data_IF_948441120389
#
_entry.id   IF_948441120389
#
_cell.length_a   1.000
_cell.length_b   1.000
_cell.length_c   1.000
_cell.angle_alpha   90.00
_cell.angle_beta   90.00
_cell.angle_gamma   90.00
#
_symmetry.space_group_name_H-M   'P 1'
#
loop_
_entity.id
_entity.type
_entity.pdbx_description
1 polymer ?
#
# COMPACT_ATOMS: atom_id res chain seq x y z
N UNK A 1 33.29 -1.71 11.13
CA UNK A 1 34.04 -2.78 10.22
C UNK A 1 32.33 -2.71 9.61
N UNK A 2 32.40 -1.96 8.04
CA UNK A 2 31.43 -2.15 7.49
C UNK A 2 31.06 -3.43 6.52
N UNK A 3 29.96 -4.11 6.70
CA UNK A 3 29.29 -5.60 5.90
C UNK A 3 30.02 -5.63 4.48
N UNK A 4 30.47 -6.35 4.21
CA UNK A 4 30.82 -6.37 2.35
C UNK A 4 29.38 -6.48 1.79
N UNK A 5 29.45 -5.50 0.88
CA UNK A 5 28.51 -5.66 -0.25
C UNK A 5 28.61 -7.14 -0.87
N UNK A 6 27.08 -7.96 -1.04
CA UNK A 6 27.33 -8.75 -2.20
C UNK A 6 27.39 -8.54 -3.46
N UNK A 7 27.95 -9.57 -3.94
CA UNK A 7 28.03 -9.90 -5.40
C UNK A 7 27.04 -10.38 -6.33
N UNK A 8 25.92 -9.55 -6.54
CA UNK A 8 24.63 -9.12 -7.58
C UNK A 8 25.03 -8.41 -9.07
N UNK A 9 26.58 -8.54 -9.24
CA UNK A 9 26.73 -7.42 -10.02
C UNK A 9 26.71 -7.96 -11.97
N UNK A 10 26.62 -9.49 -11.76
CA UNK A 10 26.32 -10.02 -12.69
C UNK A 10 24.81 -10.28 -13.77
N UNK A 11 24.06 -10.38 -12.74
CA UNK A 11 22.76 -11.08 -13.11
C UNK A 11 21.56 -9.93 -13.38
N UNK A 12 22.17 -8.50 -13.16
CA UNK A 12 21.31 -7.58 -13.75
C UNK A 12 22.12 -7.60 -15.32
N UNK A 13 23.00 -7.14 -15.56
CA UNK A 13 23.41 -7.03 -16.93
C UNK A 13 23.12 -8.57 -18.05
N UNK A 14 22.68 -9.45 -17.51
CA UNK A 14 22.65 -10.72 -17.93
C UNK A 14 20.68 -10.41 -18.42
N UNK A 15 20.45 -9.95 -17.31
CA UNK A 15 18.66 -9.41 -17.34
C UNK A 15 18.42 -8.90 -18.11
N UNK A 16 19.17 -7.65 -18.27
CA UNK A 16 18.76 -6.61 -19.34
C UNK A 16 18.88 -7.16 -20.64
N UNK A 17 20.24 -7.85 -21.03
CA UNK A 17 20.41 -8.52 -22.24
C UNK A 17 19.44 -9.72 -22.71
N UNK A 18 18.95 -10.65 -21.38
CA UNK A 18 17.85 -11.36 -21.97
C UNK A 18 16.04 -10.50 -22.06
N UNK A 19 16.22 -9.43 -21.68
CA UNK A 19 15.36 -8.72 -22.00
C UNK A 19 15.04 -8.49 -23.49
N UNK A 20 15.93 -8.14 -23.80
CA UNK A 20 16.59 -7.32 -25.14
C UNK A 20 16.49 -6.12 -25.10
N UNK A 21 17.32 -5.55 -23.98
CA UNK A 21 17.20 -4.06 -23.90
C UNK A 21 18.83 -3.36 -23.86
N UNK A 22 19.72 -4.76 -23.59
CA UNK A 22 21.04 -4.64 -24.09
C UNK A 22 21.81 -5.25 -24.24
N UNK A 23 22.59 -4.86 -26.05
CA UNK A 23 23.89 -5.55 -26.23
C UNK A 23 24.76 -6.27 -25.08
N UNK A 24 25.68 -7.52 -25.90
CA UNK A 24 26.92 -7.91 -25.07
C UNK A 24 27.86 -6.84 -24.89
N UNK A 25 27.79 -6.30 -26.17
CA UNK A 25 29.22 -5.00 -26.30
C UNK A 25 28.63 -4.00 -25.48
N UNK A 26 26.91 -3.53 -25.07
CA UNK A 26 26.66 -2.40 -24.21
C UNK A 26 27.00 -2.81 -22.74
N UNK A 27 26.63 -4.15 -22.08
CA UNK A 27 26.91 -4.76 -21.00
C UNK A 27 28.29 -4.46 -20.58
N UNK A 28 29.58 -4.71 -21.44
CA UNK A 28 30.80 -5.20 -21.26
C UNK A 28 31.23 -3.49 -21.12
N UNK A 29 31.07 -2.89 -21.68
CA UNK A 29 31.11 -0.74 -21.83
C UNK A 29 30.27 -0.37 -20.50
N UNK A 30 29.34 -0.71 -20.01
CA UNK A 30 28.43 -0.48 -18.95
C UNK A 30 29.32 -0.98 -17.86
N UNK A 31 30.02 -2.28 -17.49
CA UNK A 31 30.89 -2.98 -16.96
C UNK A 31 32.38 -2.12 -16.81
N UNK A 32 32.91 -2.17 -17.84
CA UNK A 32 34.36 -1.04 -18.04
C UNK A 32 33.61 0.33 -16.91
N UNK A 33 32.65 1.14 -17.51
CA UNK A 33 32.52 2.36 -16.65
C UNK A 33 32.19 2.25 -15.11
N UNK A 34 31.50 1.16 -14.51
CA UNK A 34 31.13 1.14 -13.34
C UNK A 34 32.46 1.03 -13.04
N UNK A 35 33.42 -0.22 -13.10
CA UNK A 35 34.50 -0.38 -12.77
C UNK A 35 35.35 0.71 -12.71
N UNK A 36 35.57 1.66 -13.08
CA UNK A 36 36.36 3.17 -13.69
C UNK A 36 36.18 3.92 -12.72
N UNK A 37 35.03 4.14 -12.54
CA UNK A 37 33.91 5.61 -11.91
C UNK A 37 33.49 5.06 -10.30
N UNK A 38 33.04 3.37 -9.64
CA UNK A 38 32.75 3.08 -8.53
C UNK A 38 31.25 3.26 -8.24
N UNK A 39 30.57 3.29 -9.70
CA UNK A 39 29.31 3.39 -10.08
C UNK A 39 28.23 1.95 -10.30
N UNK A 40 26.68 1.91 -9.44
CA UNK A 40 26.14 0.90 -9.46
C UNK A 40 25.88 0.75 -11.31
N UNK A 41 26.08 -0.27 -11.66
CA UNK A 41 25.41 -0.91 -13.02
C UNK A 41 24.55 -0.09 -13.74
N UNK A 42 23.30 0.00 -13.35
CA UNK A 42 22.26 0.67 -13.76
C UNK A 42 22.42 1.97 -13.77
N UNK A 43 22.93 2.29 -13.02
CA UNK A 43 23.60 4.00 -12.52
C UNK A 43 24.69 4.63 -13.83
N UNK A 44 25.84 3.22 -14.00
CA UNK A 44 26.33 3.78 -15.21
C UNK A 44 25.72 3.62 -16.43
N UNK A 45 25.12 2.36 -16.77
CA UNK A 45 24.09 2.69 -17.60
C UNK A 45 23.10 3.81 -18.24
N UNK A 46 22.76 4.35 -16.87
CA UNK A 46 21.85 5.70 -17.12
C UNK A 46 22.87 6.72 -18.07
N UNK A 47 23.75 6.84 -17.35
CA UNK A 47 24.45 7.78 -17.57
C UNK A 47 25.42 7.65 -19.09
N UNK A 48 25.53 6.13 -19.48
CA UNK A 48 25.91 5.88 -20.87
C UNK A 48 24.68 5.93 -21.65
N UNK A 49 23.39 6.90 -21.33
CA UNK A 49 22.63 6.96 -21.90
C UNK A 49 21.94 5.98 -22.45
N UNK A 50 22.06 4.56 -22.37
CA UNK A 50 21.81 3.35 -22.67
C UNK A 50 20.70 2.64 -22.55
N UNK A 51 20.12 3.28 -20.85
CA UNK A 51 18.72 2.81 -20.83
C UNK A 51 18.03 3.91 -19.78
N UNK A 52 17.18 3.87 -19.68
CA UNK A 52 16.32 4.97 -18.70
C UNK A 52 16.05 4.30 -17.50
N UNK A 53 16.04 5.17 -16.47
CA UNK A 53 15.60 4.52 -15.26
C UNK A 53 14.30 3.45 -15.52
N UNK A 54 13.39 3.91 -15.85
CA UNK A 54 12.27 3.12 -15.68
C UNK A 54 12.47 1.78 -16.71
N UNK A 55 12.83 1.75 -17.99
CA UNK A 55 13.95 0.18 -18.01
C UNK A 55 14.06 -0.36 -16.89
N UNK A 56 15.35 0.08 -16.27
CA UNK A 56 16.00 -0.81 -15.18
C UNK A 56 14.82 -1.51 -14.32
N UNK A 57 13.94 -0.28 -14.08
CA UNK A 57 12.66 -0.56 -12.65
C UNK A 57 12.10 -1.59 -13.41
N UNK A 58 11.44 -2.26 -14.51
CA UNK A 58 10.77 -2.44 -15.29
C UNK A 58 11.68 -4.43 -15.37
N UNK A 59 12.89 -4.13 -15.40
CA UNK A 59 13.47 -5.50 -15.38
C UNK A 59 14.03 -5.69 -14.24
N UNK A 60 14.25 -4.94 -12.96
CA UNK A 60 14.28 -5.08 -11.49
C UNK A 60 12.94 -5.44 -11.45
N UNK A 61 11.71 -5.25 -11.46
CA UNK A 61 10.91 -5.88 -11.25
C UNK A 61 10.19 -6.98 -11.47
N UNK A 62 10.62 -7.64 -12.69
CA UNK A 62 10.70 -8.81 -13.20
C UNK A 62 11.67 -9.57 -12.40
N UNK A 63 12.63 -9.36 -11.90
CA UNK A 63 13.88 -10.23 -11.14
C UNK A 63 12.96 -10.82 -10.06
N UNK A 64 12.65 -9.64 -9.07
CA UNK A 64 12.05 -9.89 -7.78
C UNK A 64 10.92 -10.23 -7.82
N UNK A 65 10.09 -10.27 -8.94
CA UNK A 65 8.49 -10.54 -8.71
C UNK A 65 7.34 -9.98 -8.43
N UNK A 66 8.04 -8.46 -8.30
CA UNK A 66 7.17 -7.36 -7.98
C UNK A 66 6.41 -6.94 -8.94
N UNK A 67 4.71 -7.82 -9.00
CA UNK A 67 4.29 -7.18 -9.50
C UNK A 67 4.14 -5.25 -9.40
N UNK A 68 4.19 -4.42 -10.33
CA UNK A 68 4.39 -2.70 -10.64
C UNK A 68 3.67 -2.24 -11.42
N UNK A 69 3.03 -1.36 -11.09
CA UNK A 69 2.18 -0.52 -12.00
C UNK A 69 3.49 -0.10 -13.63
N UNK A 70 3.14 -1.07 -14.06
CA UNK A 70 4.18 -0.38 -15.67
C UNK A 70 3.73 0.39 -16.90
N UNK A 71 2.07 0.36 -16.72
CA UNK A 71 0.99 0.95 -17.70
C UNK A 71 0.98 2.30 -17.01
N UNK A 72 0.73 3.44 -17.57
CA UNK A 72 0.01 4.63 -18.04
C UNK A 72 -1.88 4.26 -17.82
N UNK A 73 -2.41 2.98 -18.08
CA UNK A 73 -3.71 2.92 -17.99
C UNK A 73 -4.08 2.02 -16.86
N UNK A 74 -3.18 1.76 -15.80
CA UNK A 74 -3.16 0.55 -14.53
C UNK A 74 -4.70 1.36 -14.09
N UNK A 75 -5.18 2.78 -13.83
CA UNK A 75 -5.78 2.64 -12.97
C UNK A 75 -5.48 3.38 -11.25
N UNK A 76 -4.16 3.00 -11.21
CA UNK A 76 -3.72 2.74 -9.58
C UNK A 76 -3.07 4.39 -9.77
N UNK A 77 -3.32 4.94 -8.54
CA UNK A 77 -3.19 6.08 -8.39
C UNK A 77 -1.48 6.57 -8.43
N UNK A 78 -1.18 7.39 -9.28
CA UNK A 78 0.32 8.17 -9.42
C UNK A 78 1.03 8.38 -7.68
N UNK A 79 -0.03 8.68 -6.93
CA UNK A 79 0.35 8.68 -5.34
C UNK A 79 1.19 7.45 -4.88
N UNK A 80 0.32 6.71 -5.10
CA UNK A 80 1.21 4.95 -4.69
C UNK A 80 2.56 4.28 -4.76
N UNK A 81 3.00 5.16 -4.28
CA UNK A 81 4.36 5.04 -3.88
C UNK A 81 5.06 3.36 -4.31
N UNK A 82 4.64 2.47 -3.44
CA UNK A 82 4.57 1.54 -3.25
C UNK A 82 4.06 0.86 -5.45
N UNK A 83 3.78 1.23 -5.78
CA UNK A 83 3.20 0.69 -7.29
C UNK A 83 3.98 1.29 -7.97
N UNK A 84 4.76 2.70 -8.08
CA UNK A 84 5.52 3.40 -9.50
C UNK A 84 6.54 3.56 -8.75
N UNK A 85 7.27 3.67 -7.58
CA UNK A 85 8.74 4.01 -7.05
C UNK A 85 9.32 2.60 -6.14
N UNK A 86 8.86 1.20 -6.50
CA UNK A 86 8.91 0.30 -5.95
C UNK A 86 10.28 -0.25 -5.27
N UNK A 87 11.28 0.70 -5.91
CA UNK A 87 12.68 0.45 -5.10
C UNK A 87 12.91 1.84 -4.07
N UNK A 88 12.17 2.67 -3.94
CA UNK A 88 12.43 3.62 -3.25
C UNK A 88 12.37 3.53 -1.68
N UNK A 89 12.81 4.36 -0.97
CA UNK A 89 12.54 4.19 0.63
C UNK A 89 11.31 4.17 0.97
N UNK A 90 10.11 5.12 0.36
CA UNK A 90 9.20 4.79 0.65
C UNK A 90 8.37 3.77 0.41
N UNK A 91 8.71 2.80 -0.46
CA UNK A 91 8.16 1.37 -0.90
C UNK A 91 8.82 0.29 0.31
N UNK A 92 9.79 0.59 0.38
CA UNK A 92 10.74 -0.26 1.63
C UNK A 92 9.81 -0.38 2.57
N UNK A 93 9.35 1.06 3.46
CA UNK A 93 8.93 1.10 4.75
C UNK A 93 7.75 0.42 4.59
N UNK A 94 7.34 0.42 3.79
CA UNK A 94 5.50 -0.22 3.35
C UNK A 94 5.61 -1.85 3.71
N UNK A 95 6.84 -2.52 3.12
CA UNK A 95 7.28 -3.87 3.02
C UNK A 95 7.67 -4.03 4.35
N UNK A 96 8.46 -3.29 5.20
CA UNK A 96 8.67 -3.64 6.31
C UNK A 96 7.61 -3.60 7.42
N UNK A 97 6.92 -2.49 7.35
CA UNK A 97 5.00 -2.45 8.05
C UNK A 97 4.44 -4.04 8.10
N UNK A 98 4.02 -3.89 6.41
CA UNK A 98 3.70 -5.53 6.04
C UNK A 98 4.58 -6.79 6.57
N UNK A 99 5.51 -6.67 6.72
CA UNK A 99 6.63 -7.70 7.13
C UNK A 99 5.93 -8.22 8.64
N UNK A 100 5.87 -6.64 9.79
CA UNK A 100 6.05 -6.58 10.69
C UNK A 100 4.15 -7.12 11.17
N UNK A 101 3.37 -6.78 10.63
CA UNK A 101 2.09 -6.97 10.59
C UNK A 101 2.12 -8.77 10.10
N UNK A 102 2.67 -8.78 9.24
CA UNK A 102 2.42 -10.58 8.93
C UNK A 102 3.07 -11.62 10.02
N UNK A 103 4.55 -11.00 10.86
CA UNK A 103 4.77 -11.78 11.93
C UNK A 103 3.95 -11.57 12.83
N UNK A 104 2.87 -10.84 13.14
CA UNK A 104 1.68 -10.45 14.23
C UNK A 104 1.34 -11.51 14.03
N UNK A 105 0.41 -11.73 13.09
CA UNK A 105 -0.47 -13.22 12.26
C UNK A 105 0.21 -14.61 12.70
N UNK A 106 1.14 -14.58 12.06
CA UNK A 106 2.05 -15.64 12.49
C UNK A 106 1.59 -16.72 10.97
N UNK A 107 1.77 -18.19 11.86
CA UNK A 107 0.93 -18.93 10.97
C UNK A 107 -0.63 -18.98 10.82
N UNK A 108 -1.31 -17.82 11.21
CA UNK A 108 -2.74 -17.93 10.66
C UNK A 108 -2.99 -17.73 9.44
N UNK A 109 -4.12 -18.84 9.30
CA UNK A 109 -4.50 -18.90 8.05
C UNK A 109 -5.31 -17.48 7.04
N UNK A 110 -5.58 -16.66 8.06
CA UNK A 110 -6.10 -15.37 7.82
C UNK A 110 -5.47 -13.98 8.28
N UNK A 111 -4.98 -13.03 7.52
CA UNK A 111 -4.34 -11.56 7.61
C UNK A 111 -5.66 -11.05 7.68
N UNK A 112 -6.13 -10.42 9.05
CA UNK A 112 -7.54 -9.09 8.51
C UNK A 112 -6.90 -7.89 9.64
N UNK A 113 -7.14 -7.19 9.07
CA UNK A 113 -6.91 -5.87 9.86
C UNK A 113 -7.41 -4.27 9.23
N UNK A 114 -8.01 -3.51 9.95
CA UNK A 114 -8.44 -2.15 9.76
C UNK A 114 -7.30 -1.35 10.11
N UNK A 115 -7.75 0.09 9.17
CA UNK A 115 -6.84 0.76 9.05
C UNK A 115 -7.68 2.36 9.60
N UNK A 116 -7.08 2.58 11.08
CA UNK A 116 -7.91 3.58 11.58
C UNK A 116 -6.97 4.81 11.73
N UNK A 117 -7.39 5.47 11.67
CA UNK A 117 -6.89 7.47 12.07
C UNK A 117 -8.15 7.72 12.66
N UNK A 118 -7.46 8.86 13.81
CA UNK A 118 -8.22 9.86 14.37
C UNK A 118 -8.79 10.72 13.49
N UNK A 119 -8.61 11.56 12.41
CA UNK A 119 -8.97 12.40 11.91
C UNK A 119 -8.64 12.61 10.08
N UNK A 120 -9.01 13.24 9.30
CA UNK A 120 -9.40 12.71 7.88
C UNK A 120 -7.89 13.36 7.53
N UNK A 121 -7.26 13.03 6.36
CA UNK A 121 -6.19 12.91 5.59
C UNK A 121 -4.81 13.08 6.26
N UNK A 122 -5.02 11.87 7.22
CA UNK A 122 -3.67 11.49 7.69
C UNK A 122 -3.24 10.42 6.93
N UNK A 123 -3.57 9.82 5.91
CA UNK A 123 -2.80 9.17 5.39
C UNK A 123 -3.31 7.65 5.04
N UNK A 124 -4.58 7.29 6.15
CA UNK A 124 -5.30 6.37 6.28
C UNK A 124 -5.34 4.84 5.27
N UNK A 125 -6.30 6.22 3.89
CA UNK A 125 -6.50 5.21 2.44
C UNK A 125 -5.43 4.83 1.92
N UNK A 126 -3.99 5.84 1.73
CA UNK A 126 -3.07 5.70 1.32
C UNK A 126 -1.93 4.53 1.96
N UNK A 127 -2.28 4.25 3.15
CA UNK A 127 -1.41 3.53 3.76
C UNK A 127 -2.24 2.08 3.65
N UNK A 128 -3.64 1.62 3.64
CA UNK A 128 -4.41 0.95 3.25
C UNK A 128 -4.12 0.31 2.14
N UNK A 129 -4.34 1.29 0.85
CA UNK A 129 -3.98 0.78 0.08
C UNK A 129 -2.32 0.13 -0.47
N UNK A 130 -1.65 0.88 -0.08
CA UNK A 130 0.20 0.48 0.02
C UNK A 130 0.21 -0.45 0.84
N UNK A 131 -0.56 -1.15 1.75
CA UNK A 131 0.09 -2.38 3.11
C UNK A 131 -1.31 -3.63 1.22
N UNK A 132 -2.31 -2.93 0.98
CA UNK A 132 -2.93 -4.23 0.02
C UNK A 132 -1.98 -4.86 -1.17
N UNK A 133 -1.51 -3.74 -1.81
CA UNK A 133 -0.29 -3.95 -3.16
C UNK A 133 1.26 -4.59 -2.16
N UNK A 134 1.01 -4.23 -0.63
CA UNK A 134 2.52 -4.93 -0.59
C UNK A 134 2.87 -6.49 -0.07
N UNK A 135 1.38 -6.89 0.69
CA UNK A 135 0.64 -7.70 0.65
C UNK A 135 0.47 -9.13 -0.45
N UNK A 136 -0.15 -8.16 -1.44
CA UNK A 136 -0.15 -9.01 -2.83
C UNK A 136 1.06 -9.34 -3.30
N UNK A 137 2.38 -8.17 -3.32
CA UNK A 137 3.68 -8.54 -3.30
C UNK A 137 4.30 -9.67 -3.18
N UNK A 138 3.96 -10.14 -2.08
CA UNK A 138 4.26 -11.03 -0.94
C UNK A 138 4.07 -12.35 -1.28
N UNK A 139 2.24 -12.46 -2.34
CA UNK A 139 2.12 -14.00 -3.32
C UNK A 139 0.51 -13.98 -2.04
N UNK A 140 0.16 -13.03 -0.92
CA UNK A 140 -1.17 -13.47 -0.49
C UNK A 140 -2.45 -12.63 -1.52
N UNK A 141 -3.49 -13.56 -1.68
CA UNK A 141 -4.66 -13.15 -2.07
C UNK A 141 -4.98 -12.18 -0.87
N UNK A 142 -5.19 -10.91 -1.72
CA UNK A 142 -5.45 -10.23 -0.95
C UNK A 142 -6.55 -9.02 -1.29
N UNK A 143 -7.85 -8.93 0.03
CA UNK A 143 -9.34 -7.68 -0.41
C UNK A 143 -8.69 -6.51 -0.24
N UNK A 144 -8.43 -5.45 -0.58
CA UNK A 144 -8.54 -4.42 -0.09
C UNK A 144 -9.79 -3.97 -0.16
N UNK A 145 -10.61 -3.05 1.02
CA UNK A 145 -12.02 -3.04 1.23
C UNK A 145 -12.04 -1.49 1.43
N UNK A 146 -12.91 -0.83 0.77
CA UNK A 146 -13.06 0.50 1.29
C UNK A 146 -14.48 0.82 2.15
N UNK A 147 -14.59 1.02 3.12
CA UNK A 147 -15.76 1.12 4.19
C UNK A 147 -15.41 2.58 4.78
N UNK A 148 -14.92 3.41 4.15
CA UNK A 148 -15.50 4.84 4.02
C UNK A 148 -16.58 5.30 3.90
N UNK A 149 -17.60 5.01 3.87
CA UNK A 149 -18.80 5.55 3.07
C UNK A 149 -19.18 6.63 3.60
N UNK A 150 -19.07 7.39 4.27
CA UNK A 150 -19.04 8.99 4.97
C UNK A 150 -18.41 9.81 4.28
N UNK A 151 -16.79 9.48 3.28
CA UNK A 151 -15.57 10.21 3.07
C UNK A 151 -16.11 10.95 1.43
N UNK A 152 -15.35 12.07 1.52
CA UNK A 152 -15.38 12.53 -0.09
C UNK A 152 -15.74 11.97 -1.32
N UNK A 153 -16.25 12.17 -2.25
CA UNK A 153 -16.42 11.41 -3.46
C UNK A 153 -14.99 11.85 -4.44
N UNK A 154 -13.84 10.90 -4.03
CA UNK A 154 -12.47 10.85 -4.37
C UNK A 154 -12.23 9.40 -5.43
N UNK A 155 -11.55 9.65 -6.57
CA UNK A 155 -11.47 8.57 -7.30
C UNK A 155 -10.38 7.37 -6.31
N UNK A 156 -10.72 6.33 -6.28
CA UNK A 156 -10.26 5.10 -6.23
C UNK A 156 -8.32 4.79 -6.23
N UNK A 157 -7.93 4.86 -5.01
CA UNK A 157 -6.58 5.08 -5.26
C UNK A 157 -6.11 3.83 -5.94
N UNK A 158 -6.59 2.97 -6.29
CA UNK A 158 -6.50 1.23 -6.84
C UNK A 158 -7.56 1.27 -8.26
N UNK A 159 -7.66 2.47 -8.49
CA UNK A 159 -8.39 2.34 -9.74
C UNK A 159 -9.50 2.03 -10.29
N UNK A 160 -10.21 1.10 -9.30
CA UNK A 160 -11.87 0.45 -9.49
C UNK A 160 -12.81 1.65 -8.62
N UNK A 161 -13.54 1.78 -9.63
CA UNK A 161 -15.30 2.13 -9.20
C UNK A 161 -15.69 1.02 -10.10
N UNK A 162 -16.78 0.65 -9.22
CA UNK A 162 -17.78 -0.13 -9.30
C UNK A 162 -19.13 0.95 -9.34
N UNK A 163 -20.18 0.07 -10.30
CA UNK A 163 -21.80 1.01 -9.94
C UNK A 163 -22.45 0.12 -8.31
N UNK A 164 -21.82 -1.17 -7.88
CA UNK A 164 -22.47 -1.81 -7.02
C UNK A 164 -20.78 -1.58 -5.73
N UNK A 165 -20.87 -1.70 -4.56
CA UNK A 165 -19.78 -1.77 -3.74
C UNK A 165 -20.52 -1.94 -2.15
N UNK A 166 -19.55 -1.74 -1.37
CA UNK A 166 -19.72 -2.41 -0.51
C UNK A 166 -21.34 -1.79 0.62
N UNK A 167 -21.38 -0.60 0.04
CA UNK A 167 -22.64 -0.33 0.94
C UNK A 167 -23.93 -0.94 0.73
N UNK A 168 -23.94 -1.67 -1.03
CA UNK A 168 -24.85 -1.98 -1.64
C UNK A 168 -25.04 -3.58 -1.00
N UNK A 169 -23.96 -3.95 -1.00
CA UNK A 169 -23.65 -5.42 -0.22
C UNK A 169 -24.41 -5.76 0.86
N UNK A 170 -23.46 -4.55 1.74
CA UNK A 170 -23.86 -5.22 3.09
C UNK A 170 -25.79 -4.68 3.19
N UNK A 171 -25.94 -4.08 2.65
CA UNK A 171 -27.22 -3.38 2.63
C UNK A 171 -28.56 -5.10 1.97
N UNK A 172 -27.90 -6.12 1.13
CA UNK A 172 -28.35 -6.81 0.76
C UNK A 172 -28.53 -6.77 -0.60
N UNK A 173 -28.18 -5.86 -1.12
CA UNK A 173 -28.58 -5.15 -2.43
C UNK A 173 -28.02 -5.54 -3.39
N UNK A 174 -26.81 -6.45 -3.11
CA UNK A 174 -25.62 -6.62 -4.35
C UNK A 174 -24.99 -8.09 -3.57
N UNK A 175 -24.65 -9.37 -4.70
CA UNK A 175 -23.99 -10.15 -3.99
C UNK A 175 -23.19 -9.78 -3.50
N UNK A 176 -22.17 -10.37 -2.78
CA UNK A 176 -20.88 -10.53 -2.38
C UNK A 176 -19.86 -10.85 -3.15
N UNK A 177 -19.83 -9.79 -4.03
CA UNK A 177 -18.13 -9.69 -5.40
C UNK A 177 -17.57 -8.99 -4.81
N UNK A 178 -16.15 -9.37 -4.96
CA UNK A 178 -14.89 -8.39 -5.28
C UNK A 178 -14.54 -8.38 -6.59
N UNK A 179 -13.76 -7.25 -7.01
CA UNK A 179 -13.40 -6.45 -8.53
C UNK A 179 -13.14 -7.68 -8.91
N UNK A 180 -12.62 -8.37 -10.31
CA UNK A 180 -11.89 -9.23 -10.69
C UNK A 180 -10.46 -8.57 -10.61
N UNK A 181 -9.48 -8.94 -10.16
CA UNK A 181 -7.67 -9.20 -9.84
C UNK A 181 -7.62 -7.81 -10.94
N UNK A 182 -6.71 -6.67 -9.78
CA UNK A 182 -6.30 -5.62 -10.76
C UNK A 182 -5.17 -6.10 -11.77
N UNK A 183 -5.10 -5.76 -13.02
CA UNK A 183 -3.85 -5.56 -14.08
C UNK A 183 -2.51 -5.97 -13.71
N UNK A 184 -2.46 -5.69 -13.04
CA UNK A 184 -1.03 -5.08 -12.39
C UNK A 184 -0.60 -5.94 -11.24
N UNK A 185 -2.07 -6.16 -10.16
CA UNK A 185 -1.79 -6.68 -8.89
C UNK A 185 -2.88 -7.43 -9.11
N UNK A 186 -2.19 -9.07 -9.99
CA UNK A 186 -2.91 -10.54 -10.15
C UNK A 186 -3.77 -10.97 -8.46
N UNK A 187 -3.04 -11.09 -7.79
CA UNK A 187 -3.34 -11.38 -6.52
C UNK A 187 -4.43 -10.13 -5.72
N UNK A 188 -4.28 -8.93 -6.20
CA UNK A 188 -5.51 -7.90 -5.30
C UNK A 188 -6.69 -7.59 -5.96
N UNK A 189 -7.58 -7.90 -5.42
CA UNK A 189 -9.52 -7.27 -5.79
C UNK A 189 -9.55 -6.28 -4.73
N UNK A 190 -10.57 -6.15 -5.44
CA UNK A 190 -11.18 -4.27 -4.43
C UNK A 190 -12.47 -4.34 -4.23
N UNK A 191 -13.40 -4.19 -3.07
CA UNK A 191 -14.36 -4.04 -3.02
C UNK A 191 -14.24 -2.44 -2.68
N UNK A 192 -15.01 -2.12 -3.10
CA UNK A 192 -15.30 -0.41 -3.40
C UNK A 192 -15.72 0.00 -2.27
N UNK A 193 -16.59 1.55 -1.91
CA UNK A 193 -17.43 1.45 -1.03
C UNK A 193 -18.83 1.88 -1.49
N UNK A 194 -19.00 2.07 -2.66
CA UNK A 194 -20.74 1.46 -3.54
C UNK A 194 -21.00 2.95 -3.46
N UNK A 195 -22.25 3.19 -3.45
CA UNK A 195 -22.81 4.63 -3.70
C UNK A 195 -23.41 4.99 -2.04
N UNK A 196 -23.36 6.25 -1.77
CA UNK A 196 -23.31 6.69 -0.38
C UNK A 196 -24.58 6.71 0.22
N UNK A 197 -24.75 5.34 1.48
CA UNK A 197 -26.25 5.72 1.93
C UNK A 197 -26.36 6.55 2.75
N UNK A 198 -27.68 6.91 3.19
CA UNK A 198 -28.17 7.64 3.67
C UNK A 198 -28.03 7.48 5.09
N UNK A 199 -27.80 6.13 5.63
CA UNK A 199 -27.52 5.56 6.92
C UNK A 199 -26.44 4.62 7.42
N UNK A 200 -25.00 5.22 6.90
CA UNK A 200 -24.31 4.12 7.06
C UNK A 200 -23.96 3.18 8.15
N UNK A 201 -23.95 4.08 9.74
CA UNK A 201 -23.83 3.78 10.69
C UNK A 201 -24.84 2.45 11.00
N UNK A 202 -25.96 2.16 10.64
CA UNK A 202 -26.92 1.05 10.59
C UNK A 202 -26.33 0.26 9.86
N UNK A 203 -26.28 0.46 8.59
CA UNK A 203 -25.62 -0.27 8.00
C UNK A 203 -24.52 -1.38 8.41
N UNK A 204 -23.70 -0.76 9.06
CA UNK A 204 -21.87 -1.34 9.72
C UNK A 204 -22.33 -1.85 10.69
N UNK A 205 -23.66 -1.36 11.23
CA UNK A 205 -23.84 -1.69 13.03
C UNK A 205 -24.50 -3.08 13.06
N UNK A 206 -25.04 -3.66 11.87
CA UNK A 206 -24.86 -5.26 11.92
C UNK A 206 -23.06 -6.18 11.44
N UNK A 207 -23.37 -7.31 11.43
CA UNK A 207 -22.29 -8.07 11.55
C UNK A 207 -22.38 -8.77 10.18
N UNK A 208 -22.62 -7.84 9.16
CA UNK A 208 -22.76 -7.80 7.70
C UNK A 208 -20.90 -7.90 7.22
N UNK A 209 -20.54 -6.96 7.42
CA UNK A 209 -18.94 -6.95 7.09
C UNK A 209 -18.58 -8.25 7.69
N UNK A 210 -18.40 -8.46 8.78
CA UNK A 210 -17.60 -9.73 9.62
C UNK A 210 -18.16 -10.90 7.95
N UNK A 211 -19.76 -11.00 8.20
CA UNK A 211 -20.02 -11.79 7.53
C UNK A 211 -19.81 -12.38 5.82
N UNK A 212 -19.34 -11.02 5.11
CA UNK A 212 -19.30 -10.98 4.03
C UNK A 212 -17.57 -11.27 4.06
N UNK A 213 -16.76 -10.97 5.14
CA UNK A 213 -14.97 -11.50 4.98
C UNK A 213 -15.48 -13.11 5.26
N UNK A 214 -16.25 -13.57 5.94
CA UNK A 214 -16.18 -15.17 6.34
C UNK A 214 -16.80 -15.52 5.12
N UNK A 215 -17.43 -15.28 3.74
CA UNK A 215 -18.15 -15.89 2.76
C UNK A 215 -16.67 -15.78 1.98
N UNK A 216 -15.37 -14.58 2.16
CA UNK A 216 -14.23 -14.77 1.45
C UNK A 216 -13.30 -15.10 1.92
N UNK A 217 -13.21 -15.55 3.14
CA UNK A 217 -12.23 -16.58 3.88
C UNK A 217 -11.17 -17.75 3.11
N UNK A 218 -12.25 -18.34 2.11
CA UNK A 218 -11.57 -19.60 1.08
C UNK A 218 -10.29 -19.00 0.18
N UNK A 219 -10.89 -17.64 -0.51
CA UNK A 219 -10.91 -16.72 -1.52
C UNK A 219 -9.40 -16.10 -1.15
N UNK A 220 -9.51 -15.55 0.02
CA UNK A 220 -8.52 -14.96 0.26
C UNK A 220 -8.07 -14.60 1.48
N UNK A 221 -6.42 -14.39 1.58
CA UNK A 221 -5.83 -14.81 2.39
C UNK A 221 -5.30 -13.64 3.35
N UNK A 222 -5.81 -12.02 2.73
CA UNK A 222 -5.51 -10.78 3.46
C UNK A 222 -6.73 -9.94 3.10
N UNK A 223 -7.18 -9.67 4.22
CA UNK A 223 -8.10 -8.49 4.01
C UNK A 223 -7.67 -7.38 4.94
N UNK A 224 -7.19 -6.29 4.04
CA UNK A 224 -6.96 -4.67 4.98
C UNK A 224 -7.99 -3.60 4.22
N UNK A 225 -9.03 -3.23 5.48
CA UNK A 225 -9.80 -2.78 4.87
C UNK A 225 -9.63 -0.48 5.70
N UNK A 226 -10.13 0.02 4.87
CA UNK A 226 -9.82 1.20 4.76
C UNK A 226 -11.36 1.27 5.64
N UNK A 227 -11.03 2.88 6.53
CA UNK A 227 -12.01 3.26 7.52
C UNK A 227 -12.03 4.62 7.46
N UNK A 228 -13.42 5.20 7.94
CA UNK A 228 -13.51 6.52 8.06
C UNK A 228 -13.12 7.25 8.89
N UNK A 229 -13.10 8.09 9.27
CA UNK A 229 -12.14 8.93 10.88
C UNK A 229 -13.10 8.53 11.95
N UNK A 230 -12.07 8.06 12.55
CA UNK A 230 -12.65 7.74 14.31
C UNK A 230 -13.41 8.68 15.03
N UNK A 231 -12.65 10.04 14.75
CA UNK A 231 -13.38 11.02 15.79
C UNK A 231 -14.62 11.70 15.05
N UNK A 232 -15.29 11.38 14.05
CA UNK A 232 -16.25 11.50 13.20
C UNK A 232 -17.52 11.17 13.42
N UNK A 233 -17.36 9.95 13.71
CA UNK A 233 -18.09 9.18 13.81
C UNK A 233 -17.88 7.38 14.40
N UNK A 234 -19.02 6.78 14.83
CA UNK A 234 -18.57 5.11 15.69
C UNK A 234 -18.01 4.47 14.48
N UNK A 235 -18.22 4.39 13.15
CA UNK A 235 -17.98 3.62 12.37
C UNK A 235 -16.94 2.71 12.08
N UNK A 236 -15.79 3.85 12.21
CA UNK A 236 -14.57 3.28 12.30
C UNK A 236 -14.33 2.13 13.66
N UNK A 237 -15.01 2.11 14.48
CA UNK A 237 -15.00 1.42 15.93
C UNK A 237 -15.72 0.37 15.38
N UNK A 238 -16.92 0.39 14.51
CA UNK A 238 -17.78 -0.86 14.43
C UNK A 238 -17.19 -1.61 13.21
N UNK A 239 -16.38 -0.85 11.90
CA UNK A 239 -16.04 -1.99 10.96
C UNK A 239 -14.60 -2.40 11.82
N UNK A 240 -13.52 -1.89 12.63
CA UNK A 240 -12.75 -2.42 13.47
C UNK A 240 -13.01 -3.33 14.40
N UNK A 241 -14.26 -2.61 15.36
CA UNK A 241 -14.63 -4.42 16.14
C UNK A 241 -15.31 -5.73 14.85
N UNK A 242 -15.40 -5.81 13.42
CA UNK A 242 -15.64 -6.64 13.05
C UNK A 242 -14.44 -7.41 12.53
N UNK A 243 -13.60 -6.07 12.01
CA UNK A 243 -12.71 -6.91 11.37
C UNK A 243 -11.99 -7.30 12.59
N UNK A 244 -11.86 -7.08 13.93
CA UNK A 244 -11.18 -7.66 15.21
C UNK A 244 -9.84 -7.15 15.74
N UNK A 245 -8.80 -6.60 14.62
CA UNK A 245 -7.95 -5.84 14.55
C UNK A 245 -7.49 -4.44 13.68
N UNK A 246 -6.46 -4.00 14.36
CA UNK A 246 -6.50 -2.52 13.00
C UNK A 246 -5.01 -2.23 13.68
N UNK A 247 -4.62 -1.41 12.33
CA UNK A 247 -3.66 -0.37 12.58
C UNK A 247 -4.07 1.11 12.85
N UNK A 248 -3.19 1.74 13.29
CA UNK A 248 -3.48 3.44 14.08
C UNK A 248 -2.61 4.07 13.16
N UNK A 249 -2.74 4.80 12.33
CA UNK A 249 -2.44 6.06 11.62
C UNK A 249 -2.14 7.53 11.97
N UNK A 250 -1.06 7.90 12.55
CA UNK A 250 -0.61 9.19 13.16
C UNK A 250 0.36 9.80 12.08
N UNK A 251 -0.71 11.41 11.54
CA UNK A 251 0.48 11.88 10.72
C UNK A 251 1.54 13.22 11.74
N UNK A 252 2.50 13.45 10.94
CA UNK A 252 3.58 14.37 11.64
C UNK A 252 3.02 15.27 11.69
N UNK A 253 3.16 16.19 12.38
CA UNK A 253 2.56 17.87 12.30
C UNK A 253 1.22 18.01 13.02
N UNK A 254 0.11 16.58 12.97
CA UNK A 254 -1.41 16.80 12.33
C UNK A 254 -2.33 16.33 13.59
N UNK A 255 -1.71 14.66 13.33
CA UNK A 255 -2.32 13.85 14.66
C UNK A 255 -2.58 14.75 16.41
N UNK A 256 -2.87 14.84 16.71
CA UNK A 256 -3.17 15.42 18.04
C UNK A 256 -2.86 14.38 19.15
N UNK A 257 -2.00 14.31 20.45
CA UNK A 257 -2.27 12.99 20.78
C UNK A 257 -3.35 12.73 21.83
N UNK A 258 -3.85 13.53 22.36
CA UNK A 258 -5.10 13.53 23.06
C UNK A 258 -6.55 12.84 21.83
N UNK A 259 -6.32 13.17 20.75
CA UNK A 259 -7.44 12.51 19.41
C UNK A 259 -6.95 10.82 18.86
N UNK A 260 -5.36 10.60 19.14
CA UNK A 260 -5.18 9.51 18.95
C UNK A 260 -5.24 8.34 20.44
N UNK A 261 -4.93 9.28 21.59
CA UNK A 261 -5.24 8.45 22.76
C UNK A 261 -7.11 7.94 22.88
N UNK A 262 -8.06 9.09 22.76
CA UNK A 262 -9.08 8.62 22.65
C UNK A 262 -9.83 7.79 21.62
N UNK A 263 -8.98 7.78 20.26
CA UNK A 263 -9.37 6.81 19.26
C UNK A 263 -8.87 5.29 19.67
N UNK A 264 -7.67 5.19 20.39
CA UNK A 264 -7.10 4.04 20.78
C UNK A 264 -7.91 3.28 21.98
N UNK A 265 -8.55 4.51 23.02
CA UNK A 265 -9.55 3.98 23.98
C UNK A 265 -10.69 3.30 23.64
N UNK A 266 -11.57 4.68 22.42
CA UNK A 266 -12.61 3.32 21.87
C UNK A 266 -12.76 1.94 21.34
N UNK A 267 -11.30 1.87 20.74
CA UNK A 267 -10.47 0.36 19.86
C UNK A 267 -11.23 -0.51 20.95
N UNK A 268 -10.30 -0.18 22.03
CA UNK A 268 -10.11 -1.11 23.02
C UNK A 268 -11.54 -1.57 23.66
N UNK A 269 -12.10 -0.61 23.97
CA UNK A 269 -13.56 -0.40 24.60
C UNK A 269 -14.42 -1.30 23.35
N UNK A 270 -14.76 -1.81 22.40
CA UNK A 270 -15.00 -2.64 21.36
C UNK A 270 -14.15 -4.35 21.11
N UNK A 271 -12.82 -3.60 22.16
CA UNK A 271 -12.73 -5.40 21.95
C UNK A 271 -11.87 -5.74 20.85
N UNK A 272 -11.23 -4.35 20.07
CA UNK A 272 -10.36 -4.37 18.77
C UNK A 272 -8.73 -4.55 19.55
N UNK A 273 -7.82 -5.49 19.15
CA UNK A 273 -6.90 -5.63 19.25
C UNK A 273 -6.11 -4.49 18.00
N UNK A 274 -4.96 -3.83 19.12
CA UNK A 274 -4.56 -3.18 18.37
C UNK A 274 -2.78 -3.14 17.87
N UNK A 275 -2.28 -3.59 16.96
CA UNK A 275 -1.40 -4.19 16.07
C UNK A 275 -0.20 -3.10 16.38
N UNK A 276 -0.34 -1.91 16.63
CA UNK A 276 0.45 -1.13 16.35
C UNK A 276 -0.18 0.57 15.82
N UNK A 277 0.96 1.67 15.55
CA UNK A 277 0.84 2.57 15.13
C UNK A 277 1.84 2.66 14.28
N UNK A 278 1.43 3.54 13.03
CA UNK A 278 2.34 3.82 11.72
C UNK A 278 2.09 5.66 11.73
N UNK A 279 3.64 6.20 11.79
CA UNK A 279 4.05 7.28 11.80
C UNK A 279 3.95 8.16 10.29
N UNK A 280 2.98 8.58 9.75
CA UNK A 280 2.99 9.11 8.73
C UNK A 280 3.79 10.84 8.31
N UNK A 281 4.36 10.77 7.17
CA UNK A 281 4.44 12.25 6.90
C UNK A 281 3.68 12.80 5.50
N UNK A 282 2.03 11.81 5.54
CA UNK A 282 2.17 12.06 4.31
C UNK A 282 1.52 13.74 3.64
N UNK A 283 2.18 13.65 2.84
CA UNK A 283 2.35 15.04 2.15
C UNK A 283 1.34 14.84 0.69
N UNK A 284 0.10 15.31 1.29
CA UNK A 284 -1.64 15.16 0.09
C UNK A 284 -1.03 16.20 -1.17
N UNK A 285 -2.33 15.81 -1.70
CA UNK A 285 -1.78 16.54 -3.48
C UNK A 285 -1.48 18.25 -3.29
N UNK A 286 -1.80 18.89 -2.19
CA UNK A 286 -1.32 20.12 -1.92
C UNK A 286 0.17 20.24 -1.28
N UNK A 287 0.83 19.23 -1.05
CA UNK A 287 2.40 19.41 -0.77
C UNK A 287 3.55 18.57 -1.49
N UNK A 288 3.21 19.16 -2.30
CA UNK A 288 3.90 18.10 -3.71
C UNK A 288 4.88 19.39 -4.57
N UNK A 289 4.66 20.90 -4.01
CA UNK A 289 5.34 21.77 -4.24
C UNK A 289 6.18 22.27 -3.43
N UNK A 290 7.25 22.11 -3.36
CA UNK A 290 7.95 22.93 -2.59
C UNK A 290 9.42 22.60 -1.63
N UNK A 291 9.18 21.51 -1.49
CA UNK A 291 10.63 21.23 0.14
C UNK A 291 12.13 21.09 -0.58
N UNK A 292 12.46 22.06 -1.00
CA UNK A 292 14.19 21.35 -1.18
C UNK A 292 14.66 20.92 0.44
N UNK A 293 15.57 20.41 0.26
CA UNK A 293 16.18 19.26 1.33
C UNK A 293 17.31 20.72 1.44
N UNK A 294 16.63 21.25 3.09
CA UNK A 294 17.66 22.33 3.83
C UNK A 294 18.26 21.34 4.09
N UNK A 295 19.88 21.93 4.21
CA UNK A 295 20.34 21.11 4.78
C UNK A 295 21.14 22.10 6.23
N UNK A 296 20.92 20.82 7.17
CA UNK A 296 21.27 21.56 8.64
C UNK A 296 22.73 21.10 8.66
N UNK A 297 23.22 22.78 8.80
CA UNK A 297 24.11 23.48 9.14
C UNK A 297 24.59 22.91 10.87
N UNK A 298 25.46 22.17 11.37
CA UNK A 298 25.94 22.31 12.41
C UNK A 298 26.00 23.63 12.76
N UNK A 299 25.87 23.52 14.20
CA UNK A 299 26.26 25.11 14.98
C UNK A 299 26.67 24.57 16.40
N UNK A 300 27.76 24.57 16.71
CA UNK A 300 28.05 24.35 18.06
C UNK A 300 28.54 25.79 18.61
#
# INVERSE_FOLDING_TARGET
MTPPISNDHGRLGELLQQAGLLTPEQVTRIAAVQAEQGLRFGEAAVRLGLLTEEQIRTVLAQQFRYAISASPQSGVSPMLSIAHAPFGPEAEAIRRIRTQLALHFGDQRRIAFAVVSPDDGEGKSYLAASLAIAFSQAGLRTLYIDADMRGPDRPSLLGVQQGTGLSTMLAGRADAEASPPLPDFPLLQVIDRGPRPPNPTEILGTSALRQLMHELDQRIDAFVVDTPSATLSADAQIIAGQVGSCVLVARQHRSSLKAMRAATGQLRSAGVEILGAVYNEFAGARGASGRKPGLLSRSA
#
